data_IF_973714880151
#
_entry.id   IF_973714880151
#
_cell.length_a   1.000
_cell.length_b   1.000
_cell.length_c   1.000
_cell.angle_alpha   90.00
_cell.angle_beta   90.00
_cell.angle_gamma   90.00
#
_symmetry.space_group_name_H-M   'P 1'
#
loop_
_entity.id
_entity.type
_entity.pdbx_description
1 polymer ?
#
# COMPACT_ATOMS: atom_id res chain seq x y z
N UNK A 1 -13.02 3.84 -10.16
CA UNK A 1 -13.45 2.28 -9.45
C UNK A 1 -12.92 2.93 -8.04
N UNK A 2 -11.81 2.76 -7.82
CA UNK A 2 -11.30 2.88 -6.15
C UNK A 2 -11.55 4.29 -5.22
N UNK A 3 -12.17 4.81 -6.32
CA UNK A 3 -12.51 6.34 -5.43
C UNK A 3 -13.80 6.26 -4.73
N UNK A 4 -14.68 5.11 -4.86
CA UNK A 4 -15.90 4.68 -4.28
C UNK A 4 -15.31 4.10 -3.13
N UNK A 5 -14.41 4.05 -2.27
CA UNK A 5 -13.68 3.29 -1.04
C UNK A 5 -14.09 3.92 -0.28
N UNK A 6 -14.92 4.00 1.34
CA UNK A 6 -15.27 5.31 2.14
C UNK A 6 -16.48 5.59 1.63
N UNK A 7 -17.37 5.52 0.14
CA UNK A 7 -18.50 6.29 0.00
C UNK A 7 -19.68 5.47 -0.10
N UNK A 8 -19.79 4.52 0.68
CA UNK A 8 -20.77 3.36 0.55
C UNK A 8 -21.60 3.18 -0.58
N UNK A 9 -20.79 2.44 -1.73
CA UNK A 9 -21.57 3.02 -2.59
C UNK A 9 -22.25 1.71 -3.24
N UNK A 10 -23.45 1.64 -3.76
CA UNK A 10 -24.24 0.49 -4.43
C UNK A 10 -23.45 -0.67 -4.67
N UNK A 11 -23.86 -1.92 -5.21
CA UNK A 11 -22.97 -2.67 -5.87
C UNK A 11 -23.04 -2.81 -7.35
N UNK A 12 -24.60 -2.06 -7.99
CA UNK A 12 -24.29 -1.91 -9.23
C UNK A 12 -23.55 -0.92 -9.56
N UNK A 13 -23.17 0.29 -8.99
CA UNK A 13 -22.01 1.16 -9.16
C UNK A 13 -21.01 0.85 -9.13
N UNK A 14 -20.30 -0.36 -8.62
CA UNK A 14 -18.61 -0.84 -7.96
C UNK A 14 -18.77 -1.64 -9.38
N UNK A 15 -20.17 -2.69 -9.36
CA UNK A 15 -20.14 -3.24 -11.12
C UNK A 15 -19.65 -2.55 -12.13
N UNK A 16 -20.59 -1.54 -12.74
CA UNK A 16 -20.48 -0.77 -13.64
C UNK A 16 -19.06 -0.20 -13.97
N UNK A 17 -18.69 0.41 -12.87
CA UNK A 17 -16.92 1.09 -12.55
C UNK A 17 -15.96 0.04 -12.97
N UNK A 18 -16.29 -1.34 -12.69
CA UNK A 18 -15.50 -2.92 -13.02
C UNK A 18 -15.35 -2.84 -14.42
N UNK A 19 -16.76 -2.87 -15.21
CA UNK A 19 -17.09 -2.99 -16.46
C UNK A 19 -16.54 -1.75 -17.55
N UNK A 20 -16.71 -0.88 -16.89
CA UNK A 20 -16.00 0.21 -17.77
C UNK A 20 -14.27 0.16 -17.57
N UNK A 21 -13.78 -0.31 -16.40
CA UNK A 21 -12.59 -0.24 -16.64
C UNK A 21 -12.12 -1.48 -17.52
N UNK A 22 -12.49 -2.72 -17.54
CA UNK A 22 -12.53 -3.78 -18.50
C UNK A 22 -12.71 -3.60 -19.80
N UNK A 23 -13.79 -2.58 -20.27
CA UNK A 23 -14.27 -2.17 -21.70
C UNK A 23 -12.51 -1.52 -21.69
N UNK A 24 -12.23 -0.24 -21.11
CA UNK A 24 -11.10 0.33 -21.64
C UNK A 24 -10.01 0.01 -21.59
N UNK A 25 -9.84 -1.28 -20.90
CA UNK A 25 -8.73 -2.24 -21.49
C UNK A 25 -8.72 -3.29 -22.62
N UNK A 26 -9.72 -3.17 -22.78
CA UNK A 26 -10.28 -3.86 -24.15
C UNK A 26 -9.51 -3.13 -25.27
N UNK A 27 -10.25 -2.15 -25.37
CA UNK A 27 -10.58 -0.85 -26.28
C UNK A 27 -8.73 -0.84 -26.63
N UNK A 28 -8.51 -0.18 -25.63
CA UNK A 28 -6.77 0.02 -25.78
C UNK A 28 -6.55 -0.36 -26.59
N UNK A 29 -6.50 -2.15 -26.74
CA UNK A 29 -5.56 -2.49 -27.90
C UNK A 29 -3.62 -2.99 -27.03
N UNK A 30 -3.65 -2.42 -25.65
CA UNK A 30 -2.22 -2.62 -25.34
C UNK A 30 -2.13 -3.63 -24.63
N UNK A 31 -1.25 -4.72 -24.72
CA UNK A 31 -0.77 -5.85 -23.85
C UNK A 31 -0.60 -5.61 -22.97
N UNK A 32 -0.37 -4.85 -21.76
CA UNK A 32 -0.13 -4.28 -20.76
C UNK A 32 -1.31 -3.84 -19.82
N UNK A 33 -1.96 -3.23 -20.65
CA UNK A 33 -3.44 -2.69 -20.16
C UNK A 33 -4.44 -4.36 -20.03
N UNK A 34 -4.19 -5.19 -21.14
CA UNK A 34 -4.89 -6.96 -20.79
C UNK A 34 -4.45 -7.57 -19.83
N UNK A 35 -2.83 -7.53 -19.69
CA UNK A 35 -2.25 -8.00 -18.62
C UNK A 35 -3.04 -7.19 -16.81
N UNK A 36 -2.88 -6.24 -17.33
CA UNK A 36 -3.56 -5.26 -15.95
C UNK A 36 -4.80 -6.16 -15.75
N UNK A 37 -5.78 -6.42 -16.73
CA UNK A 37 -7.09 -6.36 -16.88
C UNK A 37 -6.82 -7.45 -15.60
N UNK A 38 -6.59 -8.66 -16.34
CA UNK A 38 -6.14 -10.17 -15.90
C UNK A 38 -5.78 -9.95 -14.71
N UNK A 39 -4.71 -9.66 -14.39
CA UNK A 39 -4.49 -8.98 -12.60
C UNK A 39 -5.39 -8.46 -11.75
N UNK A 40 -6.37 -7.32 -12.52
CA UNK A 40 -7.38 -7.08 -11.62
C UNK A 40 -8.42 -8.15 -11.59
N UNK A 41 -9.11 -8.66 -12.53
CA UNK A 41 -9.64 -9.98 -12.28
C UNK A 41 -9.65 -11.20 -11.31
N UNK A 42 -8.00 -10.84 -10.89
CA UNK A 42 -7.45 -12.09 -9.66
C UNK A 42 -8.02 -11.54 -8.31
N UNK A 43 -7.50 -10.35 -8.38
CA UNK A 43 -8.09 -9.80 -7.48
C UNK A 43 -9.19 -8.66 -6.75
N UNK A 44 -9.80 -9.04 -7.74
CA UNK A 44 -11.65 -8.33 -7.93
C UNK A 44 -12.30 -8.79 -6.42
N UNK A 45 -12.31 -10.09 -5.79
CA UNK A 45 -13.15 -10.20 -4.17
C UNK A 45 -12.51 -9.09 -3.54
N UNK A 46 -10.85 -9.24 -3.38
CA UNK A 46 -10.75 -8.03 -2.15
C UNK A 46 -10.93 -6.75 -2.49
N UNK A 47 -10.90 -6.43 -3.68
CA UNK A 47 -11.30 -4.94 -4.28
C UNK A 47 -12.15 -4.44 -3.88
N UNK A 48 -13.35 -5.37 -4.21
CA UNK A 48 -14.77 -5.02 -4.06
C UNK A 48 -14.90 -5.48 -1.88
N UNK A 49 -14.51 -6.42 -1.67
CA UNK A 49 -14.15 -6.08 -0.09
C UNK A 49 -13.90 -4.95 0.06
N UNK A 50 -12.66 -3.96 -0.21
CA UNK A 50 -11.89 -3.05 0.45
C UNK A 50 -12.42 -2.35 0.13
N UNK A 51 -13.35 -1.99 -1.08
CA UNK A 51 -14.12 -0.81 -1.05
C UNK A 51 -15.78 -0.75 -0.59
N UNK A 52 -16.35 -2.17 -0.04
CA UNK A 52 -17.38 -2.38 0.90
C UNK A 52 -17.15 -1.87 2.81
N UNK A 53 -15.83 -2.73 2.86
CA UNK A 53 -15.35 -2.16 4.43
C UNK A 53 -14.53 -1.32 4.53
N UNK A 54 -14.12 -0.38 3.38
CA UNK A 54 -12.90 0.38 3.76
C UNK A 54 -11.67 0.26 4.20
N UNK A 55 -11.26 -1.15 4.55
CA UNK A 55 -10.25 -2.03 4.82
C UNK A 55 -9.40 -1.47 3.85
N UNK A 56 -8.17 -2.04 4.14
CA UNK A 56 -7.30 -1.20 2.89
C UNK A 56 -5.90 -2.02 3.67
N UNK A 57 -4.96 -3.07 2.38
CA UNK A 57 -3.62 -3.25 3.43
C UNK A 57 -2.69 -1.91 3.41
N UNK A 58 -3.27 -0.90 2.58
CA UNK A 58 -2.40 0.22 2.58
C UNK A 58 -1.62 0.66 4.03
N UNK A 59 -1.63 0.53 5.05
CA UNK A 59 -1.11 0.84 6.24
C UNK A 59 0.01 -0.21 6.67
N UNK A 60 -0.55 -1.46 6.28
CA UNK A 60 0.36 -2.26 6.49
C UNK A 60 1.84 -2.22 5.36
N UNK A 61 1.53 -2.02 4.30
CA UNK A 61 2.46 -2.24 3.20
C UNK A 61 3.43 -1.15 3.31
N UNK A 62 2.85 0.26 3.58
CA UNK A 62 3.77 1.38 4.47
C UNK A 62 4.48 1.16 5.21
N UNK A 63 3.94 0.64 6.34
CA UNK A 63 5.28 -0.07 7.83
C UNK A 63 6.04 -0.88 7.00
N UNK A 64 5.65 -2.23 5.94
CA UNK A 64 6.57 -3.48 5.26
C UNK A 64 7.41 -2.49 4.43
N UNK A 65 7.18 -0.87 3.56
CA UNK A 65 8.15 -0.48 2.80
C UNK A 65 9.15 0.17 3.69
N UNK A 66 8.55 0.93 5.02
CA UNK A 66 9.94 0.91 6.15
C UNK A 66 10.57 0.11 6.43
N UNK A 67 10.34 -1.18 6.60
CA UNK A 67 11.04 -2.34 7.39
C UNK A 67 12.08 -3.00 6.33
N UNK A 68 11.44 -3.08 5.37
CA UNK A 68 12.16 -3.42 3.86
C UNK A 68 13.43 -2.74 3.56
N UNK A 69 13.05 -0.93 3.90
CA UNK A 69 14.03 -0.17 3.83
C UNK A 69 15.52 -0.35 4.80
N UNK A 70 15.17 -0.82 5.70
CA UNK A 70 15.82 -0.65 6.85
C UNK A 70 16.69 -2.71 7.04
N UNK A 71 15.67 -3.00 6.48
CA UNK A 71 16.19 -4.74 6.65
C UNK A 71 17.09 -4.65 5.17
N UNK A 72 18.20 -5.47 5.23
CA UNK A 72 18.73 -5.90 4.54
C UNK A 72 18.60 -7.67 3.93
N UNK A 73 17.99 -7.54 3.31
CA UNK A 73 17.50 -8.93 2.65
C UNK A 73 18.26 -9.56 1.50
N UNK A 74 18.66 -10.59 1.21
CA UNK A 74 19.31 -10.86 0.42
C UNK A 74 18.04 -11.48 -0.99
N UNK A 75 18.58 -10.64 -1.96
CA UNK A 75 17.89 -10.94 -3.23
C UNK A 75 18.51 -12.21 -4.09
N UNK A 76 17.91 -12.72 -5.05
CA UNK A 76 18.09 -14.08 -5.52
C UNK A 76 19.35 -13.80 -6.53
N UNK A 77 19.78 -12.73 -6.80
CA UNK A 77 21.34 -12.65 -7.36
C UNK A 77 22.36 -12.13 -6.80
N UNK A 78 21.89 -12.42 -5.43
CA UNK A 78 23.24 -11.97 -4.40
C UNK A 78 22.97 -10.45 -3.86
N UNK A 79 22.63 -9.66 -4.59
CA UNK A 79 22.32 -8.40 -4.39
C UNK A 79 22.04 -8.31 -2.92
N UNK A 80 21.78 -6.72 -1.93
CA UNK A 80 20.76 -6.97 -1.04
C UNK A 80 20.22 -6.14 -1.09
N UNK A 81 18.77 -6.37 -0.95
CA UNK A 81 17.67 -5.15 -1.04
C UNK A 81 17.14 -5.03 0.23
N UNK A 82 17.14 -3.42 0.78
CA UNK A 82 16.95 -2.66 1.77
C UNK A 82 18.46 -2.54 2.30
N UNK A 83 18.97 -0.82 2.43
CA UNK A 83 20.16 -0.51 2.54
C UNK A 83 20.20 0.97 3.34
N UNK A 84 19.12 1.38 4.19
CA UNK A 84 19.23 2.68 4.48
C UNK A 84 19.81 2.47 6.02
N UNK A 85 20.34 1.24 6.41
CA UNK A 85 21.24 1.15 8.21
C UNK A 85 22.60 1.31 8.49
N UNK A 86 23.01 1.58 7.13
CA UNK A 86 24.56 1.75 7.44
C UNK A 86 25.07 0.59 7.85
N UNK A 87 24.86 -0.79 7.79
CA UNK A 87 25.90 -2.11 8.32
C UNK A 87 25.33 -2.48 9.45
N UNK A 88 24.62 -2.12 10.35
CA UNK A 88 24.39 -2.73 11.62
C UNK A 88 23.73 -4.49 11.76
N UNK A 89 24.75 -4.64 11.86
CA UNK A 89 24.47 -6.47 12.01
C UNK A 89 23.96 -7.15 12.69
N UNK A 90 23.53 -6.53 14.19
CA UNK A 90 22.77 -7.23 15.27
C UNK A 90 21.21 -6.91 15.22
N UNK A 91 20.48 -7.47 15.23
CA UNK A 91 18.60 -7.98 15.05
C UNK A 91 17.99 -7.32 16.48
N UNK A 92 18.90 -6.57 17.65
CA UNK A 92 18.39 -5.86 18.51
C UNK A 92 18.12 -4.74 17.92
N UNK A 93 19.56 -4.10 17.54
CA UNK A 93 19.75 -2.62 17.05
C UNK A 93 18.86 -2.31 15.66
N UNK A 94 18.60 -3.35 14.99
CA UNK A 94 17.66 -3.81 14.05
C UNK A 94 16.19 -3.13 14.13
N UNK A 95 15.61 -4.01 15.53
CA UNK A 95 14.26 -4.31 15.67
C UNK A 95 14.55 -2.48 16.49
N UNK A 96 15.29 -2.29 17.15
CA UNK A 96 14.66 -0.58 17.55
C UNK A 96 14.95 -0.03 17.00
N UNK A 97 15.38 0.13 15.56
CA UNK A 97 15.43 1.28 14.34
C UNK A 97 13.85 0.85 13.73
N UNK A 98 13.41 -0.24 13.06
CA UNK A 98 12.14 -0.07 12.80
C UNK A 98 11.29 0.01 13.63
N UNK A 99 11.13 -0.18 15.03
CA UNK A 99 10.38 0.64 16.08
C UNK A 99 10.44 1.88 15.57
N UNK A 100 11.56 2.59 16.29
CA UNK A 100 11.63 3.79 15.93
C UNK A 100 11.26 4.50 14.55
N UNK A 101 11.11 4.15 13.72
CA UNK A 101 11.08 4.72 12.62
C UNK A 101 9.68 4.69 12.39
N UNK A 102 8.71 3.41 12.52
CA UNK A 102 7.13 2.99 12.44
C UNK A 102 6.20 4.17 13.20
N UNK A 103 7.45 4.05 14.69
CA UNK A 103 6.28 5.08 15.74
C UNK A 103 6.82 6.68 15.61
N UNK A 104 7.86 6.90 14.56
CA UNK A 104 8.30 8.35 14.70
C UNK A 104 6.92 9.17 14.15
N UNK A 105 6.15 8.81 13.68
CA UNK A 105 4.58 9.62 13.26
C UNK A 105 3.80 9.73 14.56
N UNK A 106 3.76 8.79 15.23
CA UNK A 106 3.14 8.93 16.26
C UNK A 106 3.70 9.84 17.88
N UNK A 107 4.89 9.72 17.11
CA UNK A 107 5.91 11.13 18.34
C UNK A 107 5.72 11.85 18.10
N UNK A 108 5.10 12.84 16.71
CA UNK A 108 5.22 14.35 16.67
C UNK A 108 4.13 14.35 17.68
N UNK A 109 4.28 15.21 18.73
CA UNK A 109 3.11 15.88 19.43
C UNK A 109 2.37 16.73 18.37
N UNK A 110 1.32 16.96 18.15
CA UNK A 110 0.60 17.70 17.64
C UNK A 110 0.78 19.02 17.83
N UNK A 111 1.01 20.19 17.07
CA UNK A 111 1.74 21.40 17.63
C UNK A 111 0.28 22.07 17.71
N UNK A 112 0.51 22.25 19.55
CA UNK A 112 -0.25 23.14 20.20
C UNK A 112 -0.05 24.13 19.68
N UNK A 113 -1.44 24.90 18.96
CA UNK A 113 -1.93 26.18 18.57
C UNK A 113 -2.09 27.25 20.19
N UNK A 114 -1.34 27.77 20.74
CA UNK A 114 -1.87 28.80 21.26
C UNK A 114 -2.69 29.08 21.17
N UNK A 115 -3.68 29.06 22.02
CA UNK A 115 -4.91 30.31 21.86
C UNK A 115 -4.72 31.52 22.56
N UNK A 116 -4.39 32.65 21.56
CA UNK A 116 -4.08 34.08 22.10
C UNK A 116 -5.36 34.64 22.69
N UNK A 117 -5.08 34.77 23.93
CA UNK A 117 -6.88 35.95 24.45
C UNK A 117 -6.50 36.94 24.55
#
# INVERSE_FOLDING_TARGET
MLSLAGTNPDRSQVWNRLIDFYQHCADADIPQLGRLAWTITIWQPSIIAGINTGISNGKTEGYNRIVNSITATPHSDGSMVGCVAFGFRNTENHKRRIRFACTRASRREPTRTAKSH
#
